data_IF_925728695657
#
_entry.id   IF_925728695657
#
_cell.length_a   1.000
_cell.length_b   1.000
_cell.length_c   1.000
_cell.angle_alpha   90.00
_cell.angle_beta   90.00
_cell.angle_gamma   90.00
#
_symmetry.space_group_name_H-M   'P 1'
#
loop_
_entity.id
_entity.type
_entity.pdbx_description
1 polymer ?
#
# COMPACT_ATOMS: atom_id res chain seq x y z
N UNK A 1 14.78 -16.18 4.04
CA UNK A 1 14.44 -14.86 4.50
C UNK A 1 13.15 -14.16 4.18
N UNK A 2 12.74 -13.35 4.19
CA UNK A 2 11.31 -12.77 3.90
C UNK A 2 11.87 -11.11 3.24
N UNK A 3 12.43 -10.96 1.68
CA UNK A 3 13.25 -9.91 1.32
C UNK A 3 11.84 -8.59 1.71
N UNK A 4 12.36 -7.56 1.48
CA UNK A 4 12.16 -6.17 1.63
C UNK A 4 10.71 -5.96 1.63
N UNK A 5 10.18 -6.46 0.06
CA UNK A 5 9.30 -6.26 -0.25
C UNK A 5 7.80 -7.04 0.11
N UNK A 6 8.28 -8.32 0.87
CA UNK A 6 7.68 -9.17 1.63
C UNK A 6 6.82 -8.61 3.08
N UNK A 7 7.96 -7.78 3.50
CA UNK A 7 7.53 -6.89 4.63
C UNK A 7 6.93 -5.83 4.97
N UNK A 8 7.27 -4.78 3.75
CA UNK A 8 6.38 -3.94 2.98
C UNK A 8 4.72 -4.56 2.91
N UNK A 9 4.84 -5.49 2.13
CA UNK A 9 3.49 -5.98 1.61
C UNK A 9 2.63 -6.44 3.51
N UNK A 10 3.02 -6.87 4.00
CA UNK A 10 2.87 -7.63 5.18
C UNK A 10 2.01 -6.37 6.14
N UNK A 11 3.18 -5.49 6.18
CA UNK A 11 2.90 -4.50 7.09
C UNK A 11 1.67 -3.60 6.36
N UNK A 12 2.11 -3.27 5.38
CA UNK A 12 0.66 -2.34 4.67
C UNK A 12 -0.99 -3.42 4.83
N UNK A 13 -0.46 -4.83 4.11
CA UNK A 13 -2.16 -5.69 4.49
C UNK A 13 -2.49 -5.59 6.09
N UNK A 14 -1.74 -5.89 7.03
CA UNK A 14 -2.09 -5.43 8.69
C UNK A 14 -2.81 -3.92 8.73
N UNK A 15 -2.32 -2.86 8.50
CA UNK A 15 -2.91 -1.47 8.71
C UNK A 15 -4.39 -2.06 7.82
N UNK A 16 -4.29 -2.48 6.77
CA UNK A 16 -5.81 -2.37 6.24
C UNK A 16 -6.69 -2.89 6.79
N UNK A 17 -6.09 -4.36 6.89
CA UNK A 17 -6.76 -5.41 8.11
C UNK A 17 -7.58 -4.91 9.28
N UNK A 18 -6.87 -3.77 10.10
CA UNK A 18 -7.08 -3.00 11.28
C UNK A 18 -8.01 -2.31 10.93
N UNK A 19 -8.21 -1.92 9.39
CA UNK A 19 -9.38 -0.76 9.66
C UNK A 19 -10.89 -1.04 8.84
N UNK A 20 -11.75 -0.98 9.55
CA UNK A 20 -13.42 -1.28 9.12
C UNK A 20 -13.99 -1.44 7.26
N UNK A 21 -13.40 -0.49 6.82
CA UNK A 21 -13.94 -0.06 5.73
C UNK A 21 -12.43 -0.48 4.66
N UNK A 22 -11.71 -0.89 5.30
CA UNK A 22 -10.36 -1.65 4.15
C UNK A 22 -9.69 -0.60 3.40
N UNK A 23 -9.85 0.41 4.27
CA UNK A 23 -8.66 1.76 3.24
C UNK A 23 -7.93 2.32 4.03
N UNK A 24 -6.80 2.86 3.40
CA UNK A 24 -5.94 3.12 4.16
C UNK A 24 -5.31 4.33 3.36
N UNK A 25 -4.55 5.30 4.21
CA UNK A 25 -3.95 6.54 3.48
C UNK A 25 -2.17 6.53 3.91
N UNK A 26 -1.43 6.43 2.80
CA UNK A 26 0.17 6.65 3.61
C UNK A 26 1.10 7.39 2.59
N UNK A 27 1.60 7.91 3.53
CA UNK A 27 2.44 8.82 2.32
C UNK A 27 4.01 7.89 2.41
N UNK A 28 4.18 7.98 0.93
CA UNK A 28 5.22 7.31 0.32
C UNK A 28 6.93 7.25 1.47
N UNK A 29 7.01 8.67 1.02
CA UNK A 29 8.36 9.38 1.63
C UNK A 29 8.48 8.89 2.95
N UNK A 30 7.58 8.54 4.14
CA UNK A 30 7.44 8.15 5.25
C UNK A 30 7.28 6.97 5.47
N UNK A 31 7.02 6.13 4.63
CA UNK A 31 7.27 4.52 4.53
C UNK A 31 8.51 3.87 4.22
N UNK A 32 9.06 5.04 3.09
CA UNK A 32 10.31 4.49 2.91
C UNK A 32 11.58 4.66 4.08
N UNK A 33 11.67 6.12 4.85
CA UNK A 33 11.83 5.89 5.66
C UNK A 33 11.72 5.36 6.56
N UNK A 34 11.11 4.88 6.96
CA UNK A 34 10.49 3.51 7.76
C UNK A 34 11.38 2.39 7.83
N UNK A 35 11.45 2.17 6.25
CA UNK A 35 11.68 0.93 6.21
C UNK A 35 13.45 1.04 5.56
N UNK A 36 13.50 2.60 5.73
CA UNK A 36 14.98 2.45 5.14
C UNK A 36 15.76 2.11 3.70
N UNK A 37 14.48 2.59 2.88
CA UNK A 37 14.47 1.99 1.39
C UNK A 37 14.10 3.17 0.52
N UNK A 38 14.10 3.97 -0.52
CA UNK A 38 14.33 3.95 -1.93
C UNK A 38 12.74 4.27 -2.07
N UNK A 39 11.92 5.70 -2.19
CA UNK A 39 10.63 5.76 -2.43
C UNK A 39 9.98 4.61 -3.36
N UNK A 40 11.18 4.45 -4.48
CA UNK A 40 10.83 3.37 -5.29
C UNK A 40 10.18 2.19 -5.25
N UNK A 41 10.92 1.66 -4.03
CA UNK A 41 10.81 0.65 -3.26
C UNK A 41 9.43 0.56 -3.01
N UNK A 42 8.49 1.28 -2.51
CA UNK A 42 7.45 1.84 -2.12
C UNK A 42 6.14 1.49 -3.19
N UNK A 43 6.61 2.49 -4.57
CA UNK A 43 5.48 2.05 -5.73
C UNK A 43 6.02 0.87 -6.27
N UNK A 44 7.40 0.23 -5.93
CA UNK A 44 7.46 -1.24 -6.58
C UNK A 44 6.43 -2.18 -5.87
N UNK A 45 6.58 -2.14 -4.49
CA UNK A 45 5.70 -2.92 -4.09
C UNK A 45 3.97 -3.21 -4.39
N UNK A 46 3.66 -1.61 -4.15
CA UNK A 46 2.46 -1.39 -4.52
C UNK A 46 1.96 -1.69 -6.23
N UNK A 47 2.96 -1.52 -6.86
CA UNK A 47 2.43 -1.69 -8.24
C UNK A 47 2.21 -3.57 -8.67
N UNK A 48 3.00 -4.10 -8.08
CA UNK A 48 3.02 -5.65 -7.86
C UNK A 48 2.06 -6.39 -6.92
N UNK A 49 1.80 -5.90 -5.77
CA UNK A 49 1.42 -6.76 -4.73
C UNK A 49 -0.08 -6.04 -4.43
N UNK A 50 -0.57 -4.79 -4.96
CA UNK A 50 -1.79 -3.95 -4.19
C UNK A 50 -2.43 -3.79 -5.62
N UNK A 51 -2.67 -4.93 -6.45
CA UNK A 51 -3.56 -4.81 -7.94
C UNK A 51 -4.88 -4.86 -8.20
N UNK A 52 -5.87 -4.30 -9.10
CA UNK A 52 -7.14 -4.42 -8.78
C UNK A 52 -7.31 -6.12 -9.13
N UNK A 53 -6.66 -7.17 -9.48
CA UNK A 53 -6.81 -8.73 -9.73
C UNK A 53 -6.50 -9.15 -8.57
N UNK A 54 -6.05 -8.50 -7.50
CA UNK A 54 -5.94 -9.58 -6.07
C UNK A 54 -6.63 -8.14 -4.96
N UNK A 55 -7.66 -7.98 -5.22
CA UNK A 55 -9.14 -7.28 -4.92
C UNK A 55 -8.06 -5.68 -4.45
N UNK A 56 -7.22 -5.04 -4.97
CA UNK A 56 -7.25 -3.61 -4.38
C UNK A 56 -6.86 -2.84 -5.57
N UNK A 57 -7.55 -1.06 -4.89
CA UNK A 57 -7.39 -0.47 -5.48
C UNK A 57 -7.16 1.05 -5.10
N UNK A 58 -6.14 1.44 -5.68
CA UNK A 58 -5.13 2.53 -5.52
C UNK A 58 -5.10 4.28 -6.20
N UNK A 59 -5.19 5.26 -5.55
CA UNK A 59 -5.14 6.82 -5.76
C UNK A 59 -4.01 7.37 -5.70
N UNK A 60 -3.61 8.22 -6.02
CA UNK A 60 -2.17 8.77 -5.73
C UNK A 60 -2.47 10.52 -5.65
N UNK A 61 -2.12 11.31 -4.82
CA UNK A 61 -2.45 12.75 -5.01
C UNK A 61 -0.76 13.05 -5.08
N UNK A 62 -0.48 13.79 -6.00
CA UNK A 62 1.04 14.31 -5.69
C UNK A 62 1.19 16.12 -5.72
N UNK A 63 2.06 16.69 -4.68
CA UNK A 63 2.44 17.61 -4.46
C UNK A 63 2.81 17.75 -3.27
N UNK A 64 2.56 18.73 -2.10
CA UNK A 64 2.91 19.12 -1.06
C UNK A 64 1.89 18.48 -0.52
N UNK A 65 1.81 17.62 0.31
CA UNK A 65 0.85 16.75 1.14
C UNK A 65 0.93 15.57 0.49
N UNK A 66 1.18 14.93 -0.47
CA UNK A 66 0.93 14.31 -1.69
C UNK A 66 0.82 12.37 -0.81
N UNK A 67 -0.52 11.76 -1.19
CA UNK A 67 -0.52 10.69 -0.65
C UNK A 67 -0.96 9.88 -1.34
N UNK A 68 -0.40 8.43 -0.55
CA UNK A 68 -1.32 7.16 -1.69
C UNK A 68 -2.54 6.85 -0.99
N UNK A 69 -3.76 6.22 -1.33
CA UNK A 69 -4.56 5.71 -0.94
C UNK A 69 -5.01 4.28 -1.30
N UNK A 70 -4.64 2.64 -0.61
CA UNK A 70 -5.23 1.73 -0.77
C UNK A 70 -6.81 1.38 0.07
N UNK A 71 -7.26 0.61 -1.19
CA UNK A 71 -8.57 0.30 -1.09
C UNK A 71 -8.94 -0.97 -1.12
N UNK A 72 -8.83 -1.83 -0.08
CA UNK A 72 -9.44 -3.14 -0.32
C UNK A 72 -10.79 -3.55 -0.80
N UNK A 73 -10.81 -4.09 -1.88
CA UNK A 73 -12.23 -4.39 -2.58
C UNK A 73 -12.91 -5.90 -1.91
N UNK A 74 -13.46 -5.93 -1.84
CA UNK A 74 -14.41 -7.36 -1.42
C UNK A 74 -14.79 -7.74 -2.66
N UNK A 75 -14.93 -9.22 -2.95
CA UNK A 75 -15.49 -9.84 -4.19
C UNK A 75 -16.48 -10.11 -4.24
N UNK A 76 -17.20 -9.59 -2.99
CA UNK A 76 -18.42 -10.43 -2.44
C UNK A 76 -19.89 -9.23 -3.11
N UNK A 77 -19.76 -9.06 -4.21
CA UNK A 77 -20.57 -8.78 -5.61
C UNK A 77 -20.48 -8.87 -7.04
N UNK A 78 -20.68 -10.38 -6.72
CA UNK A 78 -20.82 -11.08 -8.63
C UNK A 78 -21.40 -12.26 -8.20
#
# INVERSE_FOLDING_TARGET
MPGLTNIIERFLKSLIDAQEDGIIEIQRNELAEKFNCAPSQINYVLSTRFTPYKGYYIESRRGGGGYIKIIKVSIDEY
#
